data_IF_734678113168
#
_entry.id   IF_734678113168
#
_cell.length_a   1.000
_cell.length_b   1.000
_cell.length_c   1.000
_cell.angle_alpha   90.00
_cell.angle_beta   90.00
_cell.angle_gamma   90.00
#
_symmetry.space_group_name_H-M   'P 1'
#
loop_
_entity.id
_entity.type
_entity.pdbx_description
1 polymer ?
#
# COMPACT_ATOMS: atom_id res chain seq x y z
N UNK A 1 -37.31 2.17 23.13
CA UNK A 1 -37.88 2.20 22.04
C UNK A 1 -37.00 1.18 20.96
N UNK A 2 -37.29 -0.08 20.88
CA UNK A 2 -36.36 -0.76 19.58
C UNK A 2 -37.75 -0.94 18.28
N UNK A 3 -36.51 -0.49 17.44
CA UNK A 3 -36.90 -0.78 15.71
C UNK A 3 -36.19 -1.10 15.12
N UNK A 4 -36.08 -2.98 15.02
CA UNK A 4 -34.38 -2.95 13.76
C UNK A 4 -35.30 -3.31 12.58
N UNK A 5 -34.49 -3.39 11.48
CA UNK A 5 -34.24 -4.00 10.17
C UNK A 5 -34.63 -2.90 9.21
N UNK A 6 -33.43 -3.38 8.10
CA UNK A 6 -33.78 -3.32 6.98
C UNK A 6 -32.17 -4.27 6.32
N UNK A 7 -33.12 -5.76 5.99
CA UNK A 7 -32.65 -6.68 5.45
C UNK A 7 -31.94 -6.39 3.78
N UNK A 8 -30.60 -6.73 3.42
CA UNK A 8 -29.72 -7.06 2.15
C UNK A 8 -30.40 -8.17 1.41
N UNK A 9 -30.97 -8.15 0.08
CA UNK A 9 -31.10 -9.04 -0.62
C UNK A 9 -29.83 -9.34 -1.63
N UNK A 10 -29.23 -10.35 -1.70
CA UNK A 10 -27.83 -10.66 -2.96
C UNK A 10 -29.03 -11.40 -4.22
N UNK A 11 -29.08 -10.90 -5.26
CA UNK A 11 -29.58 -11.08 -6.46
C UNK A 11 -28.81 -12.26 -7.21
N UNK A 12 -28.62 -13.31 -7.46
CA UNK A 12 -28.06 -14.27 -8.09
C UNK A 12 -27.87 -13.86 -9.56
N UNK A 13 -26.47 -14.05 -10.18
CA UNK A 13 -26.00 -13.78 -11.57
C UNK A 13 -26.49 -14.69 -12.30
N UNK A 14 -26.37 -13.96 -13.39
CA UNK A 14 -27.13 -14.72 -14.49
C UNK A 14 -26.11 -15.07 -15.49
N UNK A 15 -26.22 -17.12 -16.25
CA UNK A 15 -25.65 -17.65 -16.42
C UNK A 15 -24.95 -17.75 -17.45
N UNK A 16 -23.17 -17.73 -17.70
CA UNK A 16 -22.85 -17.52 -18.55
C UNK A 16 -22.57 -18.21 -20.02
N UNK A 17 -22.92 -17.60 -21.28
CA UNK A 17 -22.74 -17.91 -22.66
C UNK A 17 -21.54 -18.35 -23.07
N UNK A 18 -21.13 -19.69 -23.21
CA UNK A 18 -20.21 -20.06 -24.07
C UNK A 18 -19.71 -19.74 -25.93
N UNK A 19 -18.72 -18.78 -26.08
CA UNK A 19 -18.62 -18.23 -27.51
C UNK A 19 -18.90 -19.82 -28.29
N UNK A 20 -18.82 -19.72 -29.64
CA UNK A 20 -18.55 -20.92 -30.50
C UNK A 20 -17.58 -21.46 -31.21
N UNK A 21 -16.99 -22.35 -31.44
CA UNK A 21 -16.03 -23.28 -31.89
C UNK A 21 -15.21 -22.60 -33.24
N UNK A 22 -13.89 -22.54 -32.92
CA UNK A 22 -12.80 -22.14 -33.63
C UNK A 22 -12.95 -22.32 -35.44
N UNK A 23 -12.62 -21.63 -36.34
CA UNK A 23 -11.97 -21.65 -37.67
C UNK A 23 -10.50 -22.25 -37.63
N UNK A 24 -10.48 -23.20 -38.45
CA UNK A 24 -8.81 -23.24 -38.43
C UNK A 24 -8.08 -22.61 -39.70
N UNK A 25 -6.82 -22.70 -39.95
CA UNK A 25 -6.33 -22.49 -41.19
C UNK A 25 -5.26 -23.71 -41.50
N UNK A 26 -5.46 -23.70 -42.88
CA UNK A 26 -4.83 -24.92 -43.46
C UNK A 26 -2.81 -24.79 -43.44
N UNK A 27 -2.59 -25.81 -43.20
CA UNK A 27 -1.66 -26.40 -44.11
C UNK A 27 -0.41 -25.59 -44.39
N UNK A 28 0.82 -25.88 -43.23
CA UNK A 28 2.68 -25.87 -44.00
C UNK A 28 3.10 -27.03 -43.63
N UNK A 29 3.64 -28.20 -44.19
CA UNK A 29 4.21 -29.04 -43.96
C UNK A 29 5.49 -28.95 -43.84
N UNK A 30 6.94 -29.20 -42.69
CA UNK A 30 8.13 -29.19 -42.79
C UNK A 30 8.78 -30.26 -42.13
N UNK A 31 9.26 -31.32 -42.55
CA UNK A 31 10.16 -32.56 -42.57
C UNK A 31 10.33 -32.76 -40.95
N UNK A 32 9.41 -34.31 -40.49
CA UNK A 32 9.70 -34.96 -39.23
C UNK A 32 10.53 -36.54 -39.78
N UNK A 33 11.99 -36.04 -39.49
CA UNK A 33 13.38 -37.34 -38.90
C UNK A 33 12.38 -37.82 -37.38
N UNK A 34 12.29 -39.49 -37.06
CA UNK A 34 11.83 -40.11 -36.43
C UNK A 34 12.77 -39.99 -35.19
N UNK A 35 12.70 -39.61 -34.17
CA UNK A 35 13.18 -39.98 -32.59
C UNK A 35 13.12 -41.07 -31.95
N UNK A 36 13.90 -41.75 -31.70
CA UNK A 36 14.12 -43.05 -30.90
C UNK A 36 13.37 -42.79 -29.64
N UNK A 37 12.72 -43.72 -29.19
CA UNK A 37 11.65 -44.35 -28.13
C UNK A 37 13.40 -44.85 -26.80
N UNK A 38 13.85 -44.15 -25.91
CA UNK A 38 14.47 -44.31 -24.76
C UNK A 38 14.13 -44.31 -24.01
N UNK A 39 13.85 -45.31 -22.75
CA UNK A 39 14.38 -45.63 -21.56
C UNK A 39 13.77 -44.85 -20.62
N UNK A 40 12.63 -44.87 -19.60
CA UNK A 40 12.15 -44.23 -18.36
C UNK A 40 13.29 -44.70 -17.06
N UNK A 41 14.25 -43.81 -17.06
CA UNK A 41 14.77 -43.80 -15.87
C UNK A 41 14.18 -43.21 -14.70
N UNK A 42 13.91 -43.63 -13.75
CA UNK A 42 13.53 -42.68 -12.38
C UNK A 42 14.40 -41.81 -11.74
N UNK A 43 13.91 -40.64 -11.96
CA UNK A 43 14.86 -39.35 -11.42
C UNK A 43 14.54 -39.18 -9.85
N UNK A 44 15.25 -39.07 -9.27
CA UNK A 44 15.83 -38.73 -8.09
C UNK A 44 13.92 -38.51 -7.04
N UNK A 45 13.49 -39.02 -6.29
CA UNK A 45 12.21 -38.21 -5.70
C UNK A 45 12.74 -37.16 -4.68
N UNK A 46 12.20 -35.74 -5.23
CA UNK A 46 12.13 -34.48 -4.49
C UNK A 46 11.60 -35.02 -3.51
N UNK A 47 11.75 -34.83 -1.94
CA UNK A 47 11.46 -34.97 -0.50
C UNK A 47 10.53 -34.20 -1.03
N UNK A 48 9.22 -34.25 -0.76
CA UNK A 48 8.68 -33.39 -0.26
C UNK A 48 8.79 -32.59 1.29
N UNK A 49 9.69 -31.18 0.86
CA UNK A 49 9.90 -30.15 2.04
C UNK A 49 8.66 -29.74 2.27
N UNK A 50 7.99 -29.92 4.06
CA UNK A 50 7.26 -30.19 5.00
C UNK A 50 6.71 -28.31 4.73
N UNK A 51 5.79 -28.03 5.20
CA UNK A 51 4.55 -26.96 4.89
C UNK A 51 6.05 -25.33 5.74
N UNK A 52 6.95 -24.73 4.97
CA UNK A 52 7.65 -24.09 4.96
C UNK A 52 6.70 -23.22 5.96
N UNK A 53 7.01 -22.42 6.73
CA UNK A 53 5.94 -21.15 7.91
C UNK A 53 6.52 -20.31 6.46
N UNK A 54 5.45 -19.50 6.34
CA UNK A 54 5.40 -18.41 5.32
C UNK A 54 6.10 -16.96 6.03
N UNK A 55 7.32 -16.69 6.36
CA UNK A 55 7.50 -15.15 6.58
C UNK A 55 6.78 -13.87 5.53
N UNK A 56 6.50 -13.33 6.68
CA UNK A 56 6.22 -12.01 5.85
C UNK A 56 6.92 -11.01 6.23
N UNK A 57 7.33 -10.29 4.94
CA UNK A 57 8.18 -8.79 5.40
C UNK A 57 7.54 -7.79 4.69
N UNK A 58 7.23 -6.71 5.70
CA UNK A 58 6.35 -5.42 5.10
C UNK A 58 7.16 -4.56 4.62
N UNK A 59 7.64 -3.94 4.44
CA UNK A 59 8.34 -2.38 4.03
C UNK A 59 7.31 -1.11 3.51
N UNK A 60 7.12 -0.48 4.51
CA UNK A 60 6.54 0.81 4.89
C UNK A 60 6.88 2.25 4.59
N UNK A 61 6.87 2.42 3.16
CA UNK A 61 7.28 4.14 2.30
C UNK A 61 6.13 5.48 2.95
N UNK A 62 7.08 5.93 4.00
CA UNK A 62 6.06 7.30 4.61
C UNK A 62 6.70 8.44 3.42
N UNK A 63 5.61 8.97 2.52
CA UNK A 63 5.82 10.11 2.13
C UNK A 63 5.82 11.62 1.96
N UNK A 64 6.19 12.57 2.26
CA UNK A 64 5.52 13.75 2.57
C UNK A 64 6.62 14.83 2.41
N UNK A 65 6.06 16.02 1.99
CA UNK A 65 6.89 17.17 1.65
C UNK A 65 6.09 18.45 2.19
N UNK A 66 6.33 19.81 3.05
CA UNK A 66 5.44 20.67 3.49
C UNK A 66 5.36 21.46 2.71
N UNK A 67 4.12 22.07 2.36
CA UNK A 67 4.23 23.58 1.65
C UNK A 67 5.49 24.04 1.37
N UNK A 68 5.91 24.32 0.27
CA UNK A 68 7.00 25.25 -0.13
C UNK A 68 6.39 26.58 -1.27
N UNK A 69 5.45 26.25 -1.51
CA UNK A 69 4.64 27.70 -2.21
C UNK A 69 4.99 28.60 -1.88
N UNK A 70 5.42 30.32 -2.27
CA UNK A 70 5.22 31.27 -1.63
C UNK A 70 3.81 31.74 -1.81
N UNK A 71 3.19 31.85 -0.61
CA UNK A 71 1.77 32.25 -0.59
C UNK A 71 1.31 33.86 -0.77
N UNK A 72 2.07 34.36 -1.70
CA UNK A 72 1.83 35.83 -2.45
C UNK A 72 1.93 35.52 -3.92
N UNK A 73 2.40 34.51 -4.26
CA UNK A 73 3.04 33.87 -5.65
C UNK A 73 1.89 32.69 -5.67
N UNK A 74 1.67 31.86 -4.83
CA UNK A 74 0.76 30.34 -5.32
C UNK A 74 1.99 29.37 -5.96
N UNK A 75 3.15 29.65 -5.95
CA UNK A 75 3.69 28.98 -6.82
C UNK A 75 4.96 28.81 -6.08
N UNK A 76 5.71 27.44 -5.93
CA UNK A 76 7.52 27.59 -5.37
C UNK A 76 8.56 28.72 -6.20
N UNK A 77 9.57 29.00 -5.56
CA UNK A 77 10.33 29.95 -6.10
C UNK A 77 11.91 28.75 -6.74
N UNK A 78 12.38 29.34 -7.59
CA UNK A 78 13.38 28.28 -7.52
C UNK A 78 14.58 28.76 -6.82
N UNK A 79 15.16 27.40 -6.43
CA UNK A 79 15.97 26.87 -5.20
C UNK A 79 17.19 26.15 -5.35
N UNK A 80 18.39 27.17 -5.63
CA UNK A 80 19.96 27.03 -6.31
C UNK A 80 20.34 25.12 -5.64
N UNK A 81 19.59 24.88 -4.74
CA UNK A 81 20.19 23.50 -3.88
C UNK A 81 19.84 22.33 -4.39
N UNK A 82 18.62 22.79 -5.51
CA UNK A 82 17.44 21.45 -6.19
C UNK A 82 18.38 21.04 -7.44
N UNK A 83 19.14 21.76 -8.48
CA UNK A 83 20.00 22.07 -8.93
C UNK A 83 20.03 20.43 -9.55
N UNK A 84 20.13 20.03 -10.50
CA UNK A 84 19.73 20.80 -11.82
C UNK A 84 17.83 21.03 -12.27
N UNK A 85 17.44 21.03 -10.95
CA UNK A 85 15.86 20.89 -11.10
C UNK A 85 15.30 22.32 -10.40
N UNK A 86 13.82 22.56 -10.65
CA UNK A 86 13.57 23.99 -10.60
C UNK A 86 13.65 23.84 -9.08
N UNK A 87 13.09 23.14 -8.34
CA UNK A 87 13.11 23.68 -6.88
C UNK A 87 13.14 22.03 -6.39
N UNK A 88 13.29 21.51 -4.51
CA UNK A 88 13.14 20.37 -4.12
C UNK A 88 11.90 19.48 -4.88
N UNK A 89 10.37 19.61 -4.95
CA UNK A 89 9.67 18.67 -5.31
C UNK A 89 9.78 18.36 -7.08
N UNK A 90 10.52 19.21 -7.83
CA UNK A 90 10.90 18.15 -9.02
C UNK A 90 11.73 17.31 -8.51
N UNK A 91 12.92 18.02 -8.05
CA UNK A 91 14.10 16.89 -7.65
C UNK A 91 13.65 15.53 -6.85
N UNK A 92 12.88 15.68 -6.46
CA UNK A 92 12.44 14.65 -4.95
C UNK A 92 11.56 13.79 -5.92
N UNK A 93 10.91 14.40 -6.69
CA UNK A 93 9.81 13.56 -7.50
C UNK A 93 10.90 13.10 -8.88
N UNK A 94 11.94 13.22 -9.59
CA UNK A 94 12.73 12.89 -9.98
C UNK A 94 13.37 11.52 -9.38
N UNK A 95 13.87 11.83 -8.48
CA UNK A 95 15.14 10.94 -7.44
C UNK A 95 14.06 9.67 -6.65
N UNK A 96 12.90 9.84 -6.57
CA UNK A 96 12.00 8.97 -5.56
C UNK A 96 10.76 8.51 -5.82
N UNK A 97 9.66 9.71 -6.21
CA UNK A 97 8.37 9.42 -6.06
C UNK A 97 8.04 8.33 -7.65
N UNK A 98 8.70 9.16 -8.79
CA UNK A 98 8.36 8.89 -9.99
C UNK A 98 9.54 7.33 -9.94
N UNK A 99 10.46 7.54 -9.28
CA UNK A 99 11.35 5.41 -9.40
C UNK A 99 10.51 4.54 -9.03
N UNK A 100 9.52 4.68 -7.89
CA UNK A 100 8.12 4.24 -7.24
C UNK A 100 7.23 3.78 -8.47
N UNK A 101 6.96 4.62 -9.10
CA UNK A 101 5.72 4.37 -9.84
C UNK A 101 6.61 3.29 -11.33
N UNK A 102 7.45 3.48 -11.68
CA UNK A 102 8.22 2.89 -12.50
C UNK A 102 9.78 1.84 -12.00
N UNK A 103 9.74 1.23 -10.91
CA UNK A 103 10.46 0.66 -10.40
C UNK A 103 11.26 -0.56 -11.80
N UNK A 104 12.47 -0.63 -11.48
CA UNK A 104 13.29 -1.87 -12.83
C UNK A 104 13.55 -2.60 -11.49
N UNK A 105 13.04 -3.86 -12.19
CA UNK A 105 13.75 -5.43 -11.81
C UNK A 105 14.93 -5.76 -12.84
N UNK A 106 16.00 -5.70 -12.59
CA UNK A 106 16.98 -5.92 -12.95
C UNK A 106 18.00 -7.47 -12.66
N UNK A 107 18.56 -7.91 -14.07
CA UNK A 107 19.22 -8.92 -13.93
C UNK A 107 20.60 -8.70 -13.14
N UNK A 108 21.14 -9.98 -12.82
CA UNK A 108 22.75 -10.12 -11.92
C UNK A 108 23.56 -9.40 -13.13
N UNK A 109 23.24 -9.39 -14.47
CA UNK A 109 24.49 -8.70 -15.19
C UNK A 109 23.41 -6.66 -15.64
N UNK A 110 22.57 -6.66 -14.66
CA UNK A 110 22.07 -4.98 -14.46
C UNK A 110 21.30 -4.96 -16.29
N UNK A 111 20.33 -5.87 -16.35
CA UNK A 111 19.41 -5.38 -17.45
C UNK A 111 18.45 -5.03 -17.05
N UNK A 112 17.69 -4.61 -17.00
CA UNK A 112 16.12 -4.58 -17.28
C UNK A 112 15.22 -5.98 -17.78
N UNK A 113 14.66 -6.23 -16.72
CA UNK A 113 13.76 -7.32 -16.61
C UNK A 113 12.19 -7.32 -16.84
N UNK A 114 11.99 -6.42 -16.00
CA UNK A 114 11.00 -5.76 -16.00
C UNK A 114 10.75 -4.27 -15.12
N UNK A 115 9.78 -3.15 -16.16
CA UNK A 115 9.56 -2.10 -14.76
C UNK A 115 7.98 -2.52 -14.15
N UNK A 116 8.07 -2.03 -13.01
CA UNK A 116 6.70 -2.48 -11.92
C UNK A 116 6.55 -1.09 -11.19
N UNK A 117 5.03 -1.63 -10.45
CA UNK A 117 4.64 -0.13 -10.04
C UNK A 117 5.07 -0.72 -8.67
N UNK A 118 6.51 -0.22 -7.83
CA UNK A 118 6.21 -0.30 -6.62
C UNK A 118 5.31 -0.07 -5.67
N UNK A 119 4.41 0.86 -5.65
CA UNK A 119 2.98 0.60 -4.98
C UNK A 119 2.15 0.23 -4.61
N UNK A 120 1.98 -0.84 -5.65
CA UNK A 120 1.70 -2.44 -6.01
C UNK A 120 1.69 -3.66 -4.60
N UNK A 121 2.93 -3.37 -4.03
CA UNK A 121 3.73 -4.38 -3.03
C UNK A 121 3.98 -3.39 -1.68
N UNK A 122 4.21 -1.97 -1.74
CA UNK A 122 4.57 -1.68 -1.00
C UNK A 122 3.38 -1.07 0.20
N UNK A 123 3.80 -1.23 1.33
CA UNK A 123 2.05 -0.12 2.27
C UNK A 123 2.93 1.26 2.39
N UNK A 124 2.17 1.69 2.00
CA UNK A 124 2.68 3.64 2.16
C UNK A 124 1.59 4.47 2.20
N UNK A 125 2.07 6.20 2.73
CA UNK A 125 1.31 6.51 3.22
C UNK A 125 1.62 7.97 1.69
N UNK A 126 0.96 8.85 1.38
CA UNK A 126 1.67 10.07 0.81
C UNK A 126 0.60 11.57 1.15
N UNK A 127 1.54 12.16 1.97
CA UNK A 127 0.84 13.55 2.71
C UNK A 127 0.27 14.38 1.18
N UNK A 128 -1.24 14.94 2.39
CA UNK A 128 -1.96 15.74 1.00
C UNK A 128 -1.40 16.96 -0.04
N UNK A 129 -0.51 17.90 1.23
CA UNK A 129 1.08 18.19 0.13
C UNK A 129 1.30 17.74 -1.08
N UNK A 130 1.72 17.08 -0.44
CA UNK A 130 2.27 16.05 -2.14
C UNK A 130 1.47 15.81 -2.84
N UNK A 131 0.42 14.93 -2.33
CA UNK A 131 -0.65 14.46 -3.59
C UNK A 131 -1.02 15.89 -4.08
N UNK A 132 -1.72 16.87 -3.64
CA UNK A 132 -2.07 17.89 -4.45
C UNK A 132 -0.81 18.59 -5.49
N UNK A 133 0.49 18.71 -5.20
CA UNK A 133 1.69 18.54 -6.11
C UNK A 133 2.00 17.89 -7.25
N UNK A 134 1.69 16.69 -7.11
CA UNK A 134 1.63 15.53 -7.81
C UNK A 134 0.42 15.67 -9.11
N UNK A 135 -0.81 15.70 -8.48
CA UNK A 135 -1.96 15.78 -9.18
C UNK A 135 -1.64 16.99 -10.40
N UNK A 136 -1.13 18.42 -9.91
CA UNK A 136 -1.03 19.17 -10.89
C UNK A 136 0.05 19.38 -11.74
N UNK A 137 1.45 18.60 -10.92
CA UNK A 137 3.00 19.04 -11.72
C UNK A 137 3.60 17.83 -12.44
N UNK A 138 2.59 16.23 -11.51
CA UNK A 138 2.91 15.06 -12.18
C UNK A 138 2.41 13.93 -12.26
N UNK A 139 1.04 14.32 -13.21
CA UNK A 139 -0.02 13.59 -13.37
C UNK A 139 0.33 11.97 -13.61
N UNK A 140 0.81 11.75 -14.47
CA UNK A 140 1.58 10.36 -14.90
C UNK A 140 2.13 9.61 -13.35
N UNK A 141 2.66 10.12 -12.52
CA UNK A 141 3.41 9.39 -11.24
C UNK A 141 1.73 9.70 -10.40
N UNK A 142 0.99 10.46 -9.67
CA UNK A 142 -0.04 10.47 -9.60
C UNK A 142 -1.02 9.66 -9.75
N UNK A 143 -1.16 9.55 -10.92
CA UNK A 143 -2.03 8.09 -11.20
C UNK A 143 -1.14 6.91 -10.94
N UNK A 144 -0.32 6.61 -11.26
CA UNK A 144 0.50 5.23 -10.49
C UNK A 144 -0.28 4.95 -9.44
N UNK A 145 0.50 5.80 -8.64
CA UNK A 145 0.25 5.72 -7.18
C UNK A 145 -1.22 5.18 -6.79
N UNK A 146 -2.43 6.24 -7.15
CA UNK A 146 -3.89 5.99 -7.43
C UNK A 146 -4.06 4.14 -7.81
N UNK A 147 -3.73 3.97 -8.97
CA UNK A 147 -3.62 2.18 -9.63
C UNK A 147 -2.71 1.42 -8.73
N UNK A 148 -1.74 1.93 -8.29
CA UNK A 148 -0.85 0.66 -7.30
C UNK A 148 -1.41 0.44 -5.97
N UNK A 149 -2.39 1.34 -5.32
CA UNK A 149 -3.23 0.74 -4.14
C UNK A 149 -4.38 -0.21 -4.85
N UNK A 150 -5.33 0.74 -5.90
CA UNK A 150 -6.33 -0.36 -6.66
C UNK A 150 -5.82 -1.61 -6.82
N UNK A 151 -4.81 -1.88 -7.26
CA UNK A 151 -4.03 -3.11 -8.07
C UNK A 151 -3.81 -4.02 -6.32
N UNK A 152 -3.60 -3.27 -5.80
CA UNK A 152 -3.18 -4.16 -3.99
C UNK A 152 -4.47 -4.78 -3.76
N UNK A 153 -5.75 -3.55 -3.74
CA UNK A 153 -6.97 -4.45 -2.70
C UNK A 153 -7.30 -5.41 -4.40
N UNK A 154 -7.57 -5.16 -5.43
CA UNK A 154 -7.47 -6.40 -6.20
C UNK A 154 -7.15 -7.66 -5.95
N UNK A 155 -5.86 -7.82 -5.28
CA UNK A 155 -4.83 -8.56 -5.19
C UNK A 155 -5.11 -9.23 -3.76
N UNK A 156 -5.72 -8.16 -2.51
CA UNK A 156 -5.88 -8.68 -1.03
C UNK A 156 -7.20 -8.53 -0.97
N UNK A 157 -8.14 -8.77 -1.68
CA UNK A 157 -9.59 -8.92 -1.49
C UNK A 157 -10.13 -7.82 -0.77
N UNK A 158 -9.68 -6.71 -1.49
CA UNK A 158 -11.07 -5.06 -1.18
C UNK A 158 -9.62 -4.35 -0.31
N UNK A 159 -9.01 -4.75 0.37
CA UNK A 159 -7.55 -4.31 1.43
C UNK A 159 -6.00 -3.70 0.46
N UNK A 160 -6.34 -2.27 0.54
CA UNK A 160 -5.23 -1.82 -0.53
C UNK A 160 -3.89 -1.47 0.88
N UNK A 161 -3.15 -1.03 -0.05
CA UNK A 161 -2.00 -0.91 0.41
C UNK A 161 -1.42 0.52 0.66
N UNK A 162 -2.63 1.19 0.34
CA UNK A 162 -2.21 2.88 1.17
C UNK A 162 -2.66 2.71 2.53
N UNK A 163 -2.55 3.64 3.18
CA UNK A 163 -2.77 4.03 4.33
C UNK A 163 -2.80 6.00 4.59
N UNK A 164 -3.92 6.04 5.42
CA UNK A 164 -4.21 7.69 5.39
C UNK A 164 -3.30 8.40 6.11
N UNK A 165 -3.10 9.80 5.97
CA UNK A 165 -2.22 10.47 6.55
C UNK A 165 -2.74 11.62 7.57
N UNK A 166 -2.65 11.76 8.76
CA UNK A 166 -3.24 13.09 9.22
C UNK A 166 -2.76 14.25 8.82
N UNK A 167 -3.64 15.11 8.12
CA UNK A 167 -3.41 15.97 7.21
C UNK A 167 -2.38 17.14 6.87
N UNK A 168 -2.30 17.83 8.54
CA UNK A 168 -0.89 18.52 8.18
C UNK A 168 0.09 18.41 8.69
N UNK A 169 0.45 16.97 9.22
CA UNK A 169 1.51 16.41 9.66
C UNK A 169 2.29 16.77 10.58
N UNK A 170 1.04 17.03 11.75
CA UNK A 170 1.50 17.96 12.91
C UNK A 170 1.77 16.64 14.28
N UNK A 171 2.58 16.84 15.10
CA UNK A 171 2.91 16.62 16.17
C UNK A 171 1.25 15.77 17.23
N UNK A 172 0.49 14.95 16.93
CA UNK A 172 -0.85 15.13 17.47
C UNK A 172 -1.06 14.93 19.00
N UNK A 173 0.10 14.56 19.94
CA UNK A 173 0.35 14.30 21.01
C UNK A 173 0.42 15.98 21.43
N UNK A 174 1.09 17.31 20.48
CA UNK A 174 0.61 18.56 21.34
C UNK A 174 -0.28 19.22 20.42
N UNK A 175 -1.49 18.25 20.39
CA UNK A 175 -2.71 19.45 19.41
C UNK A 175 -3.68 19.01 21.06
N UNK A 176 -4.65 19.56 20.92
CA UNK A 176 -5.97 19.21 21.56
C UNK A 176 -6.97 18.69 20.82
N UNK A 177 -7.87 17.82 21.61
CA UNK A 177 -8.63 17.05 21.37
C UNK A 177 -9.53 17.42 19.86
N UNK A 178 -9.79 18.68 19.88
CA UNK A 178 -10.78 19.18 18.39
C UNK A 178 -9.60 18.88 17.65
N UNK A 179 -8.31 19.36 17.35
CA UNK A 179 -7.68 19.38 16.63
C UNK A 179 -6.84 18.09 15.48
N UNK A 180 -7.06 17.27 16.79
CA UNK A 180 -6.38 15.96 16.76
C UNK A 180 -7.95 15.45 15.41
N UNK A 181 -9.09 15.72 16.19
CA UNK A 181 -10.30 14.91 15.22
C UNK A 181 -10.31 15.86 13.98
N UNK A 182 -9.70 16.90 14.06
CA UNK A 182 -9.69 17.53 12.41
C UNK A 182 -8.65 17.21 11.66
N UNK A 183 -7.50 16.81 12.52
CA UNK A 183 -6.03 15.96 11.20
C UNK A 183 -6.95 14.80 11.11
N UNK A 184 -7.52 14.11 11.49
CA UNK A 184 -7.53 12.86 11.39
C UNK A 184 -8.86 12.58 10.40
N UNK A 185 -9.93 13.52 10.70
CA UNK A 185 -10.93 13.76 9.54
C UNK A 185 -10.79 13.90 8.28
N UNK A 186 -9.84 15.34 8.07
CA UNK A 186 -9.15 15.88 7.28
C UNK A 186 -8.46 15.04 5.97
N UNK A 187 -7.58 14.02 7.13
CA UNK A 187 -6.57 12.78 6.35
C UNK A 187 -7.60 11.80 5.60
N UNK A 188 -8.53 11.91 6.48
CA UNK A 188 -9.68 10.80 5.70
C UNK A 188 -10.34 11.19 4.57
N UNK A 189 -10.95 12.32 4.33
CA UNK A 189 -11.44 13.04 3.80
C UNK A 189 -10.86 13.34 2.26
N UNK A 190 -9.15 13.53 2.39
CA UNK A 190 -8.46 13.83 1.33
C UNK A 190 -8.07 12.73 1.00
N UNK A 191 -7.76 11.36 1.43
CA UNK A 191 -7.76 9.87 1.63
C UNK A 191 -8.81 9.48 0.26
N UNK A 192 -10.04 9.20 1.01
CA UNK A 192 -11.53 8.99 -0.03
C UNK A 192 -11.87 10.13 -1.05
N UNK A 193 -11.24 10.87 -0.88
CA UNK A 193 -11.72 11.76 -2.43
C UNK A 193 -10.89 11.01 -3.69
N UNK A 194 -9.24 10.71 -3.51
CA UNK A 194 -8.24 9.94 -4.25
C UNK A 194 -8.42 8.83 -4.46
N UNK A 195 -8.49 8.01 -3.39
CA UNK A 195 -8.17 6.77 -3.69
C UNK A 195 -9.30 5.81 -3.61
N UNK A 196 -10.53 6.63 -3.52
CA UNK A 196 -12.61 6.02 -3.59
C UNK A 196 -12.71 5.36 -2.36
N UNK A 197 -12.58 4.62 -1.17
CA UNK A 197 -12.39 3.71 -0.40
C UNK A 197 -11.98 4.38 1.15
N UNK A 198 -12.49 3.87 2.04
CA UNK A 198 -12.75 4.41 3.46
C UNK A 198 -10.74 3.99 3.72
N UNK A 199 -10.03 4.65 4.17
CA UNK A 199 -8.44 4.19 5.28
C UNK A 199 -8.43 3.46 6.20
N UNK A 200 -7.98 2.02 6.32
CA UNK A 200 -7.81 1.54 7.28
C UNK A 200 -7.13 1.55 8.32
N UNK A 201 -6.00 2.08 7.97
CA UNK A 201 -4.98 2.86 8.89
C UNK A 201 -4.67 4.16 8.21
N UNK A 202 -4.11 4.38 9.37
CA UNK A 202 -3.39 6.21 9.48
C UNK A 202 -2.13 6.50 9.93
N UNK A 203 -0.82 7.19 8.90
CA UNK A 203 -0.01 7.86 9.42
C UNK A 203 -0.19 8.32 10.21
N UNK A 204 0.38 8.51 11.86
CA UNK A 204 0.82 9.58 12.55
C UNK A 204 2.05 10.08 12.38
N UNK A 205 2.21 11.65 12.45
CA UNK A 205 3.32 12.06 11.99
C UNK A 205 4.40 12.10 13.34
N UNK A 206 5.61 11.16 12.62
CA UNK A 206 6.95 11.20 13.54
C UNK A 206 6.62 9.97 14.34
N UNK A 207 5.63 9.00 14.44
CA UNK A 207 4.94 7.93 15.07
C UNK A 207 4.50 9.03 16.39
N UNK A 208 4.31 9.66 16.44
CA UNK A 208 3.91 10.15 17.52
C UNK A 208 2.45 10.17 17.89
N UNK A 209 2.15 9.09 19.29
CA UNK A 209 0.91 8.85 19.97
C UNK A 209 0.92 9.14 21.38
N UNK A 210 -0.38 9.49 21.76
CA UNK A 210 -0.69 9.24 23.35
C UNK A 210 -2.42 8.99 23.50
N UNK A 211 -2.63 8.26 24.61
CA UNK A 211 -3.79 7.62 24.88
C UNK A 211 -4.67 8.42 24.22
N UNK A 212 -4.75 9.84 23.84
CA UNK A 212 -5.89 10.70 23.86
C UNK A 212 -6.14 10.76 22.14
N UNK A 213 -4.90 10.24 21.68
CA UNK A 213 -5.13 9.97 19.73
C UNK A 213 -5.35 8.90 19.91
N UNK A 214 -5.28 7.58 20.26
CA UNK A 214 -5.53 6.56 19.97
C UNK A 214 -7.10 6.82 20.45
N UNK A 215 -7.73 7.10 21.50
CA UNK A 215 -9.13 7.30 21.43
C UNK A 215 -9.88 8.22 20.61
N UNK A 216 -9.05 8.76 20.08
CA UNK A 216 -9.87 9.49 18.45
C UNK A 216 -9.75 8.78 17.24
N UNK A 217 -8.76 7.87 17.13
CA UNK A 217 -8.14 6.96 15.63
C UNK A 217 -9.87 5.98 15.87
N UNK A 218 -10.00 5.56 17.19
CA UNK A 218 -10.98 4.39 17.52
C UNK A 218 -11.99 5.10 17.25
N UNK A 219 -12.38 6.35 17.88
CA UNK A 219 -13.70 7.11 17.61
C UNK A 219 -14.18 7.40 15.70
N UNK A 220 -13.09 7.41 15.54
CA UNK A 220 -13.21 7.70 13.79
C UNK A 220 -12.60 6.30 13.16
N UNK A 221 -13.25 5.55 13.77
CA UNK A 221 -12.99 3.97 13.29
C UNK A 221 -11.73 3.57 12.24
N UNK A 222 -10.62 4.22 12.44
CA UNK A 222 -9.09 3.70 12.18
C UNK A 222 -8.63 2.43 12.82
N UNK A 223 -8.27 1.42 12.04
CA UNK A 223 -8.11 -0.27 12.98
C UNK A 223 -6.92 -0.02 13.35
N UNK A 224 -5.76 0.74 12.67
CA UNK A 224 -4.28 0.68 12.95
C UNK A 224 -3.25 2.00 12.28
N UNK A 225 -2.34 1.95 13.03
CA UNK A 225 -1.27 2.68 12.89
C UNK A 225 0.33 2.24 12.75
N UNK A 226 0.88 2.71 12.70
CA UNK A 226 2.69 1.98 12.18
C UNK A 226 3.07 2.91 13.72
N UNK A 227 4.18 2.12 14.42
CA UNK A 227 4.53 2.45 15.46
C UNK A 227 6.32 1.98 15.19
N UNK A 228 7.40 2.50 16.16
CA UNK A 228 8.54 2.25 16.20
C UNK A 228 8.21 1.20 17.34
N UNK A 229 8.91 0.11 17.26
CA UNK A 229 9.64 -1.54 18.37
C UNK A 229 9.23 -0.59 19.84
N UNK A 230 9.86 -0.10 19.59
CA UNK A 230 10.45 0.85 21.28
C UNK A 230 8.97 1.91 22.10
N UNK A 231 8.28 1.63 20.91
CA UNK A 231 6.75 2.12 21.67
C UNK A 231 5.82 1.35 22.43
N UNK A 232 6.11 -0.14 22.34
CA UNK A 232 5.26 -1.29 22.48
C UNK A 232 6.44 -1.74 24.09
N UNK A 233 5.40 -1.72 25.26
CA UNK A 233 6.02 -2.10 26.16
C UNK A 233 5.57 -4.20 26.14
N UNK A 234 4.32 -4.16 25.63
CA UNK A 234 4.03 -5.77 26.05
C UNK A 234 3.08 -6.20 24.10
N UNK A 235 3.00 -7.22 24.03
CA UNK A 235 1.86 -7.42 22.49
C UNK A 235 1.50 -8.94 23.05
N UNK A 236 0.34 -9.39 21.65
CA UNK A 236 -0.03 -10.42 22.12
C UNK A 236 -0.62 -10.19 20.47
N UNK A 237 -1.14 -11.82 20.10
CA UNK A 237 -1.83 -11.76 18.97
C UNK A 237 -3.33 -11.40 19.11
N UNK A 238 -4.36 -10.46 18.38
CA UNK A 238 -5.59 -10.38 18.28
C UNK A 238 -6.34 -11.34 18.68
N UNK A 239 -7.23 -11.34 19.27
CA UNK A 239 -8.44 -12.58 19.86
C UNK A 239 -9.32 -12.96 18.42
N UNK A 240 -9.45 -13.96 18.12
CA UNK A 240 -10.56 -14.87 17.38
C UNK A 240 -11.50 -14.79 17.38
N UNK A 241 -12.94 -14.95 16.87
CA UNK A 241 -13.76 -15.82 17.44
C UNK A 241 -13.95 -17.75 17.58
N UNK A 242 -12.35 -17.98 17.98
CA UNK A 242 -11.93 -19.58 17.87
C UNK A 242 -11.23 -19.51 18.85
N UNK A 243 -10.43 -18.44 18.80
CA UNK A 243 -9.38 -18.41 20.06
C UNK A 243 -9.21 -17.08 20.71
N UNK A 244 -9.12 -17.32 22.18
CA UNK A 244 -9.48 -16.58 23.44
C UNK A 244 -8.10 -15.73 23.28
N UNK A 245 -7.69 -14.81 23.85
CA UNK A 245 -6.94 -13.68 24.08
C UNK A 245 -5.67 -14.47 24.50
N UNK A 246 -4.49 -14.43 24.28
CA UNK A 246 -3.30 -14.63 24.78
C UNK A 246 -3.06 -13.95 25.67
N UNK A 247 -2.10 -14.58 26.53
CA UNK A 247 -1.21 -13.67 27.53
C UNK A 247 -0.24 -12.92 26.66
N UNK A 248 0.01 -11.27 27.82
CA UNK A 248 0.97 -10.51 26.84
C UNK A 248 2.03 -10.85 27.22
N UNK A 249 3.08 -10.60 26.60
CA UNK A 249 4.56 -10.69 26.02
C UNK A 249 5.04 -9.67 26.24
N UNK A 250 6.14 -9.07 27.28
CA UNK A 250 6.90 -8.18 27.57
C UNK A 250 7.72 -8.24 26.18
N UNK A 251 7.90 -7.01 25.83
CA UNK A 251 8.73 -6.53 24.70
C UNK A 251 9.38 -5.27 24.85
N UNK A 252 9.40 -4.56 25.86
CA UNK A 252 9.84 -3.55 26.37
C UNK A 252 11.18 -3.09 25.89
N UNK A 253 11.96 -4.26 25.65
CA UNK A 253 13.59 -4.36 25.02
C UNK A 253 13.32 -4.10 23.33
N UNK A 254 12.69 -4.09 23.42
CA UNK A 254 12.50 -3.45 21.29
C UNK A 254 12.36 -5.60 20.55
N UNK A 255 12.38 -6.21 21.06
CA UNK A 255 11.86 -7.49 20.95
C UNK A 255 10.55 -8.13 20.28
N UNK A 256 9.49 -6.97 19.89
CA UNK A 256 8.89 -7.10 18.90
C UNK A 256 8.92 -7.95 17.57
N UNK A 257 8.51 -9.27 17.19
CA UNK A 257 8.52 -9.49 15.85
C UNK A 257 9.74 -10.23 15.51
N UNK A 258 10.89 -10.83 16.81
CA UNK A 258 11.53 -11.78 16.51
C UNK A 258 12.18 -12.70 15.27
#
# INVERSE_FOLDING_TARGET
MLAPLSSFTVTPKPPSVNPPAANQPTGIQADREPVNELGTEAGPEVGRAGPKSQVWAVIHGHFYQPPRENPYLNAIERQEAAAPFHDWNERIHFECYRPNGFARIVSDRGRTLRIVNNFEYLSFNIGPTLLSWLEKFAPETYQRILAGDRRSCERWQGHGNAIAQVYNHIIMPLANRRDKLTQIRWGKADFRARFGREPEGIWLAETAIDAETVDCLIAEGIAFTVLAPSQALRCRPLATAAEPAAAWQDVSNGSIDP
#
